data_IF_119022675625
#
_entry.id   IF_119022675625
#
_cell.length_a   1.000
_cell.length_b   1.000
_cell.length_c   1.000
_cell.angle_alpha   90.00
_cell.angle_beta   90.00
_cell.angle_gamma   90.00
#
_symmetry.space_group_name_H-M   'P 1'
#
loop_
_entity.id
_entity.type
_entity.pdbx_description
1 polymer ?
#
# COMPACT_ATOMS: atom_id res chain seq x y z
N UNK A 1 4.32 -12.67 -21.98
CA UNK A 1 2.95 -12.91 -20.99
C UNK A 1 2.73 -14.72 -21.28
N UNK A 2 2.17 -14.92 -20.79
CA UNK A 2 1.42 -16.29 -20.46
C UNK A 2 0.19 -16.00 -21.80
N UNK A 3 -0.20 -16.92 -22.58
CA UNK A 3 -0.83 -17.18 -23.74
C UNK A 3 -2.57 -16.75 -22.65
N UNK A 4 -3.51 -15.55 -23.04
CA UNK A 4 -4.98 -15.48 -22.37
C UNK A 4 -5.75 -16.60 -23.26
N UNK A 5 -6.53 -17.22 -22.26
CA UNK A 5 -7.25 -18.37 -22.30
C UNK A 5 -8.25 -17.86 -23.09
N UNK A 6 -9.21 -16.66 -22.67
CA UNK A 6 -10.34 -15.95 -22.97
C UNK A 6 -10.38 -15.42 -24.36
N UNK A 7 -11.77 -15.39 -24.15
CA UNK A 7 -12.64 -14.41 -25.50
C UNK A 7 -11.87 -12.71 -25.22
N UNK A 8 -11.31 -12.22 -25.92
CA UNK A 8 -11.36 -10.99 -25.58
C UNK A 8 -12.26 -10.02 -25.58
N UNK A 9 -12.69 -9.07 -24.63
CA UNK A 9 -13.33 -8.21 -23.90
C UNK A 9 -13.05 -6.98 -24.19
N UNK A 10 -13.93 -6.00 -24.32
CA UNK A 10 -13.93 -4.41 -24.56
C UNK A 10 -13.99 -3.47 -22.80
N UNK A 11 -13.79 -2.76 -23.11
CA UNK A 11 -13.49 -1.79 -21.51
C UNK A 11 -15.12 -1.64 -20.32
N UNK A 12 -16.21 -2.10 -21.33
CA UNK A 12 -17.13 -1.83 -20.05
C UNK A 12 -17.14 -3.33 -20.09
N UNK A 13 -16.95 -4.43 -19.74
CA UNK A 13 -16.67 -5.55 -19.44
C UNK A 13 -15.41 -5.81 -18.13
N UNK A 14 -14.63 -4.88 -19.09
CA UNK A 14 -13.49 -4.84 -18.00
C UNK A 14 -13.98 -4.16 -16.76
N UNK A 15 -14.93 -3.18 -17.05
CA UNK A 15 -15.15 -2.63 -15.92
C UNK A 15 -16.11 -3.82 -14.98
N UNK A 16 -16.84 -4.39 -15.38
CA UNK A 16 -18.23 -4.56 -14.96
C UNK A 16 -17.52 -6.20 -14.01
N UNK A 17 -16.40 -6.71 -14.57
CA UNK A 17 -15.61 -7.89 -14.20
C UNK A 17 -14.50 -7.49 -13.01
N UNK A 18 -13.82 -6.02 -12.93
CA UNK A 18 -13.18 -5.54 -11.34
C UNK A 18 -14.15 -4.54 -11.17
N UNK A 19 -15.28 -4.52 -11.46
CA UNK A 19 -15.76 -3.49 -10.39
C UNK A 19 -15.28 -2.17 -10.20
N UNK A 20 -14.61 -1.50 -11.11
CA UNK A 20 -14.01 -0.32 -11.10
C UNK A 20 -14.81 0.59 -12.57
N UNK A 21 -14.69 1.66 -12.26
CA UNK A 21 -15.15 2.50 -13.32
C UNK A 21 -14.52 2.67 -14.55
N UNK A 22 -14.93 2.62 -15.98
CA UNK A 22 -14.46 2.87 -17.01
C UNK A 22 -13.26 3.95 -16.48
N UNK A 23 -13.61 5.11 -16.36
CA UNK A 23 -12.65 6.01 -16.15
C UNK A 23 -11.62 5.62 -15.20
N UNK A 24 -11.91 4.81 -13.99
CA UNK A 24 -10.30 4.22 -13.57
C UNK A 24 -9.95 3.52 -14.45
N UNK A 25 -10.32 2.34 -15.33
CA UNK A 25 -9.23 2.11 -16.19
C UNK A 25 -8.20 3.02 -17.29
N UNK A 26 -9.06 3.81 -17.48
CA UNK A 26 -8.70 4.45 -18.44
C UNK A 26 -7.31 5.48 -17.83
N UNK A 27 -7.53 5.51 -16.93
CA UNK A 27 -6.43 6.13 -15.71
C UNK A 27 -5.32 5.22 -15.60
N UNK A 28 -5.72 3.86 -14.80
CA UNK A 28 -4.51 3.17 -15.14
C UNK A 28 -3.76 3.03 -16.18
N UNK A 29 -4.65 3.17 -17.41
CA UNK A 29 -3.95 2.78 -18.63
C UNK A 29 -2.89 3.76 -19.05
N UNK A 30 -3.23 5.28 -19.00
CA UNK A 30 -2.71 6.17 -19.38
C UNK A 30 -1.68 6.46 -18.26
N UNK A 31 -1.57 5.96 -17.10
CA UNK A 31 -0.46 5.72 -15.89
C UNK A 31 0.76 4.86 -16.75
N UNK A 32 0.32 3.78 -18.15
CA UNK A 32 1.32 2.89 -18.23
C UNK A 32 1.02 1.84 -17.53
N UNK A 33 -0.13 1.50 -16.90
CA UNK A 33 0.05 0.39 -15.70
C UNK A 33 -1.02 -0.70 -16.28
N UNK A 34 -1.51 -0.67 -17.33
CA UNK A 34 -2.31 -1.89 -17.89
C UNK A 34 -1.15 -2.25 -19.31
N UNK A 35 0.14 -3.05 -19.57
CA UNK A 35 0.64 -3.75 -20.37
C UNK A 35 -0.16 -4.68 -21.51
N UNK A 36 0.39 -5.20 -22.37
CA UNK A 36 -0.38 -5.91 -23.30
C UNK A 36 -1.86 -5.48 -24.19
N UNK A 37 -2.05 -4.36 -23.55
CA UNK A 37 -3.64 -3.98 -24.49
C UNK A 37 -3.60 -4.13 -25.62
N UNK A 38 -4.19 -5.18 -26.40
CA UNK A 38 -4.45 -5.02 -27.91
C UNK A 38 -5.44 -4.06 -28.88
N UNK A 39 -5.37 -4.61 -29.84
CA UNK A 39 -6.54 -3.60 -30.63
C UNK A 39 -7.52 -4.92 -30.85
N UNK A 40 -8.60 -4.54 -31.33
CA UNK A 40 -9.32 -5.46 -32.61
C UNK A 40 -9.38 -4.91 -33.70
N UNK A 41 -9.80 -5.74 -34.48
CA UNK A 41 -9.82 -5.07 -36.54
C UNK A 41 -10.64 -3.70 -36.67
N UNK A 42 -11.14 -3.18 -35.31
CA UNK A 42 -12.13 -2.29 -35.77
C UNK A 42 -11.02 -1.06 -35.08
N UNK A 43 -10.07 -0.82 -34.65
CA UNK A 43 -8.94 -0.26 -33.88
C UNK A 43 -9.55 -0.07 -32.46
N UNK A 44 -10.42 -0.64 -31.69
CA UNK A 44 -10.75 -0.74 -30.59
C UNK A 44 -9.75 -1.60 -29.35
N UNK A 45 -9.53 -0.77 -28.54
CA UNK A 45 -8.81 -1.97 -27.22
C UNK A 45 -9.53 -2.62 -26.79
N UNK A 46 -9.15 -4.21 -26.50
CA UNK A 46 -9.40 -5.64 -26.21
C UNK A 46 -8.79 -5.60 -24.95
N UNK A 47 -9.24 -6.33 -24.20
CA UNK A 47 -9.03 -6.73 -23.15
C UNK A 47 -9.06 -8.26 -22.66
N UNK A 48 -8.46 -8.98 -21.95
CA UNK A 48 -8.15 -10.39 -21.75
C UNK A 48 -8.53 -10.48 -20.38
N UNK A 49 -8.35 -11.86 -20.00
CA UNK A 49 -8.47 -12.60 -18.48
C UNK A 49 -7.59 -11.88 -17.49
N UNK A 50 -5.94 -11.60 -18.08
CA UNK A 50 -5.09 -10.96 -17.24
C UNK A 50 -4.88 -10.20 -17.20
N UNK A 51 -5.93 -8.73 -17.42
CA UNK A 51 -5.77 -7.59 -17.01
C UNK A 51 -6.65 -7.41 -16.02
N UNK A 52 -7.84 -8.23 -15.51
CA UNK A 52 -8.45 -7.92 -14.36
C UNK A 52 -7.55 -8.54 -13.42
N UNK A 53 -6.82 -9.31 -13.27
CA UNK A 53 -5.74 -10.24 -12.30
C UNK A 53 -4.88 -8.70 -12.20
N UNK A 54 -4.47 -8.54 -13.70
CA UNK A 54 -3.50 -7.14 -13.43
C UNK A 54 -3.32 -5.99 -12.58
N UNK A 55 -5.43 -5.55 -12.77
CA UNK A 55 -6.21 -4.16 -12.70
C UNK A 55 -6.14 -4.10 -10.71
N UNK A 56 -6.23 -5.95 -10.27
CA UNK A 56 -6.67 -6.37 -9.09
C UNK A 56 -5.61 -5.75 -8.31
N UNK A 57 -4.21 -6.46 -8.79
CA UNK A 57 -2.75 -6.07 -8.39
C UNK A 57 -2.40 -4.66 -8.44
N UNK A 58 -2.76 -3.89 -9.27
CA UNK A 58 -2.40 -2.63 -8.95
C UNK A 58 -2.64 -1.98 -8.43
N UNK A 59 -4.45 -1.95 -8.08
CA UNK A 59 -4.73 -1.28 -6.95
C UNK A 59 -4.66 -1.74 -5.68
N UNK A 60 -4.64 -3.28 -5.39
CA UNK A 60 -3.73 -3.37 -4.15
C UNK A 60 -2.28 -3.17 -3.74
N UNK A 61 -1.30 -2.92 -4.71
CA UNK A 61 -0.42 -2.28 -4.15
C UNK A 61 -0.24 -0.45 -4.33
N UNK A 62 -0.85 -0.06 -5.23
CA UNK A 62 -1.70 1.53 -4.56
C UNK A 62 -1.96 1.61 -3.71
N UNK A 63 -2.55 1.31 -2.80
CA UNK A 63 -3.96 0.88 -1.67
C UNK A 63 -2.83 0.43 -0.73
N UNK A 64 -2.21 0.26 -0.99
CA UNK A 64 -0.83 -0.60 0.23
C UNK A 64 0.19 0.18 0.32
N UNK A 65 0.24 1.38 -0.66
CA UNK A 65 1.27 2.75 -0.21
C UNK A 65 2.49 2.74 -1.46
N UNK A 66 2.51 1.83 -2.62
CA UNK A 66 3.07 2.08 -3.96
C UNK A 66 3.13 3.07 -4.66
N UNK A 67 4.24 3.41 -4.66
CA UNK A 67 4.26 4.75 -5.88
C UNK A 67 3.88 4.33 -7.21
N UNK A 68 3.44 5.05 -7.99
CA UNK A 68 3.09 5.32 -9.11
C UNK A 68 4.81 4.73 -9.81
N UNK A 69 5.62 5.29 -9.33
CA UNK A 69 6.85 5.18 -10.49
C UNK A 69 7.14 3.48 -9.61
N UNK A 70 7.12 2.81 -8.40
CA UNK A 70 7.21 1.45 -8.55
C UNK A 70 6.64 0.80 -9.03
N UNK A 71 4.86 0.90 -9.35
CA UNK A 71 4.22 0.49 -10.02
C UNK A 71 4.67 0.71 -11.37
N UNK A 72 4.83 0.96 -12.28
CA UNK A 72 5.52 1.45 -13.86
C UNK A 72 6.82 0.61 -13.74
N UNK A 73 8.14 0.89 -13.00
CA UNK A 73 9.18 -0.30 -12.84
C UNK A 73 8.70 -2.26 -12.88
N UNK A 74 7.48 -2.06 -12.14
CA UNK A 74 7.01 -3.70 -12.52
C UNK A 74 6.64 -4.18 -12.93
N UNK A 75 5.51 -2.79 -13.73
CA UNK A 75 5.10 -3.16 -15.29
C UNK A 75 6.47 -3.60 -16.39
N UNK A 76 6.88 -2.51 -16.18
CA UNK A 76 8.31 -2.57 -17.43
C UNK A 76 9.01 -4.14 -17.02
N UNK A 77 8.77 -4.21 -15.89
CA UNK A 77 9.33 -5.79 -15.79
C UNK A 77 8.81 -7.07 -16.26
N UNK A 78 7.75 -6.60 -15.80
CA UNK A 78 6.51 -7.94 -16.35
C UNK A 78 6.74 -7.91 -17.67
N UNK A 79 7.13 -6.93 -18.53
CA UNK A 79 6.65 -6.55 -20.12
C UNK A 79 7.66 -7.83 -20.32
N UNK A 80 8.90 -7.54 -19.51
CA UNK A 80 10.26 -8.06 -20.10
C UNK A 80 10.23 -9.88 -20.34
N UNK A 81 8.81 -10.46 -19.53
CA UNK A 81 8.95 -11.62 -19.52
C UNK A 81 9.18 -12.54 -18.37
N UNK A 82 10.08 -14.31 -18.41
CA UNK A 82 10.68 -14.48 -17.76
C UNK A 82 12.05 -14.36 -17.27
N UNK A 83 12.89 -13.34 -18.13
CA UNK A 83 14.22 -12.96 -17.74
C UNK A 83 13.67 -12.16 -16.21
N UNK A 84 12.69 -11.12 -16.14
CA UNK A 84 12.94 -10.28 -15.05
C UNK A 84 12.29 -10.71 -13.71
N UNK A 85 12.03 -12.10 -13.52
CA UNK A 85 10.97 -12.48 -12.57
C UNK A 85 11.40 -12.98 -10.99
N UNK A 86 12.91 -12.32 -11.00
CA UNK A 86 13.72 -12.37 -9.38
C UNK A 86 13.58 -10.69 -9.31
N UNK A 87 13.77 -9.84 -10.22
CA UNK A 87 13.68 -8.44 -10.31
C UNK A 87 12.44 -8.27 -9.86
N UNK A 88 11.26 -8.58 -10.26
CA UNK A 88 9.82 -8.43 -9.90
C UNK A 88 9.80 -8.89 -8.45
N UNK A 89 9.93 -10.14 -8.30
CA UNK A 89 9.85 -10.57 -6.77
C UNK A 89 10.54 -10.18 -5.95
N UNK A 90 11.82 -9.21 -5.62
CA UNK A 90 12.53 -8.54 -5.07
C UNK A 90 11.85 -7.25 -5.05
N UNK A 91 11.07 -6.37 -5.88
CA UNK A 91 10.45 -5.51 -5.41
C UNK A 91 8.84 -6.06 -4.64
N UNK A 92 8.34 -6.77 -5.32
CA UNK A 92 7.01 -7.23 -4.15
C UNK A 92 8.10 -7.57 -3.13
N UNK A 93 8.81 -7.81 -2.19
CA UNK A 93 9.35 -8.18 -1.44
C UNK A 93 9.53 -7.26 -0.57
N UNK A 94 10.21 -5.91 -1.22
CA UNK A 94 10.54 -4.50 -0.66
C UNK A 94 9.22 -4.08 -0.21
N UNK A 95 8.41 -4.09 -1.12
CA UNK A 95 6.87 -3.77 -0.54
C UNK A 95 6.42 -4.33 0.68
N UNK A 96 6.32 -5.74 0.12
CA UNK A 96 5.47 -6.45 1.40
C UNK A 96 6.66 -5.98 3.42
N UNK A 97 7.64 -5.73 2.98
CA UNK A 97 8.66 -5.75 4.15
C UNK A 97 7.60 -3.83 4.73
N UNK A 98 7.31 -3.14 3.67
CA UNK A 98 7.06 -1.79 3.97
C UNK A 98 5.56 -2.04 4.42
N UNK A 99 4.79 -2.56 3.63
CA UNK A 99 3.47 -2.95 4.37
C UNK A 99 3.01 -3.71 5.69
N UNK A 100 4.66 -4.25 5.81
CA UNK A 100 4.35 -5.35 7.29
C UNK A 100 4.85 -4.29 8.39
N UNK A 101 5.66 -3.18 8.55
CA UNK A 101 6.03 -1.99 9.48
C UNK A 101 4.58 -1.18 9.57
N UNK A 102 4.24 -0.88 8.67
CA UNK A 102 2.81 0.51 8.54
C UNK A 102 1.78 -0.22 8.91
N UNK A 103 1.45 -1.58 9.18
CA UNK A 103 0.67 -2.21 9.58
C UNK A 103 1.03 -2.54 11.44
N UNK A 104 2.64 -3.04 11.41
CA UNK A 104 3.15 -2.64 13.02
C UNK A 104 2.50 -1.30 13.65
N UNK A 105 2.86 0.00 12.54
CA UNK A 105 2.51 1.38 13.19
C UNK A 105 1.13 1.61 13.71
N UNK A 106 0.25 0.83 12.68
CA UNK A 106 -1.26 1.06 12.76
C UNK A 106 -1.86 0.29 13.97
N UNK A 107 -0.95 -0.61 14.11
CA UNK A 107 -1.75 -1.55 15.65
C UNK A 107 -1.13 -0.80 16.71
N UNK A 108 0.00 -0.50 17.21
CA UNK A 108 0.24 0.87 17.73
C UNK A 108 -0.37 1.87 18.06
N UNK A 109 -0.90 2.22 16.78
CA UNK A 109 -1.62 3.99 17.08
C UNK A 109 -2.72 3.10 17.40
N UNK A 110 -3.90 2.20 17.03
CA UNK A 110 -4.82 1.83 17.32
C UNK A 110 -4.79 1.60 18.98
N UNK A 111 -3.82 0.99 19.32
CA UNK A 111 -3.93 0.48 20.87
C UNK A 111 -3.89 2.07 21.29
N UNK A 112 -3.38 2.77 21.14
CA UNK A 112 -3.60 4.31 22.50
C UNK A 112 -4.44 4.46 21.75
N UNK A 113 -5.07 4.52 20.66
CA UNK A 113 -6.92 4.99 20.79
C UNK A 113 -7.53 4.43 21.52
N UNK A 114 -7.92 2.96 21.56
CA UNK A 114 -8.29 1.86 22.43
C UNK A 114 -8.35 2.48 23.75
N UNK A 115 -7.48 2.39 24.10
CA UNK A 115 -6.98 2.85 25.94
C UNK A 115 -7.24 4.21 26.10
N UNK A 116 -7.73 5.58 25.36
CA UNK A 116 -8.41 6.77 25.45
C UNK A 116 -10.02 6.37 24.97
N UNK A 117 -10.20 5.10 24.82
CA UNK A 117 -11.87 5.03 24.72
C UNK A 117 -11.99 4.71 26.17
N UNK A 118 -11.02 3.81 26.60
CA UNK A 118 -11.59 3.20 28.25
C UNK A 118 -11.21 4.02 29.14
N UNK A 119 -10.15 5.25 29.02
CA UNK A 119 -10.05 6.46 29.84
C UNK A 119 -11.23 6.86 29.63
N UNK A 120 -12.06 7.17 28.94
CA UNK A 120 -13.09 8.55 28.74
C UNK A 120 -14.56 7.12 29.36
N UNK A 121 -14.35 5.77 29.31
CA UNK A 121 -15.69 5.04 29.69
C UNK A 121 -15.63 5.16 30.99
N UNK A 122 -14.25 5.15 31.89
CA UNK A 122 -14.32 4.80 32.98
C UNK A 122 -14.60 6.20 33.69
N UNK A 123 -14.10 7.54 32.96
CA UNK A 123 -14.61 8.56 33.11
C UNK A 123 -16.08 9.10 33.58
N UNK A 124 -16.89 8.42 32.62
CA UNK A 124 -18.22 8.58 32.50
C UNK A 124 -19.01 7.86 33.30
N UNK A 125 -18.50 6.54 34.22
CA UNK A 125 -18.80 5.83 34.40
C UNK A 125 -18.65 6.46 36.03
N UNK A 126 -17.86 6.91 36.06
CA UNK A 126 -17.37 7.10 37.36
C UNK A 126 -17.65 8.65 38.39
N UNK A 127 -17.57 9.34 37.04
CA UNK A 127 -18.06 11.00 37.13
C UNK A 127 -16.49 11.70 37.29
N UNK A 128 -15.51 10.84 37.52
CA UNK A 128 -14.21 11.44 37.86
C UNK A 128 -12.89 10.95 37.11
N UNK A 129 -11.84 11.78 36.90
CA UNK A 129 -11.01 12.12 35.27
C UNK A 129 -10.22 10.40 36.21
N UNK A 130 -9.85 9.48 35.38
CA UNK A 130 -9.26 9.41 35.78
C UNK A 130 -7.57 9.09 35.76
N UNK A 131 -6.42 8.91 36.07
CA UNK A 131 -5.10 8.95 35.96
C UNK A 131 -4.85 8.82 34.20
N UNK A 132 -3.35 9.09 33.94
CA UNK A 132 -3.46 9.48 32.48
C UNK A 132 -2.77 8.53 32.35
N UNK A 133 -3.10 7.86 31.09
CA UNK A 133 -2.88 6.55 30.39
C UNK A 133 -0.57 6.79 30.33
N UNK A 134 -0.08 5.97 30.98
CA UNK A 134 1.20 5.91 30.75
C UNK A 134 1.36 5.65 29.31
N UNK A 135 1.93 6.59 29.17
CA UNK A 135 2.65 6.54 27.78
C UNK A 135 4.05 5.61 27.60
N UNK A 136 3.35 4.45 27.01
CA UNK A 136 4.51 3.55 27.08
C UNK A 136 5.75 4.43 26.49
N UNK A 137 6.75 4.49 27.18
CA UNK A 137 8.32 4.82 26.89
C UNK A 137 8.51 3.47 26.25
N UNK A 138 9.23 4.03 24.51
CA UNK A 138 10.06 3.19 24.10
C UNK A 138 11.05 2.78 24.82
N UNK A 139 11.24 1.34 25.35
CA UNK A 139 12.37 1.23 26.41
C UNK A 139 13.81 0.84 24.89
N UNK A 140 14.27 2.14 24.72
CA UNK A 140 15.64 2.25 23.55
C UNK A 140 16.16 3.45 23.78
N UNK A 141 15.37 4.85 24.60
CA UNK A 141 15.97 6.25 24.90
C UNK A 141 17.76 6.07 25.35
N UNK A 142 19.06 6.51 24.95
CA UNK A 142 19.93 6.54 25.40
C UNK A 142 20.54 7.34 26.01
N UNK A 143 20.40 7.59 27.35
CA UNK A 143 20.67 8.13 28.61
C UNK A 143 21.78 9.90 28.23
N UNK A 144 20.79 10.76 28.43
CA UNK A 144 21.04 11.82 27.79
C UNK A 144 22.65 11.57 28.58
N UNK A 145 23.65 12.51 28.10
CA UNK A 145 24.92 12.73 28.77
C UNK A 145 24.61 13.81 29.86
N UNK A 146 25.97 13.75 30.69
CA UNK A 146 25.83 14.39 32.06
C UNK A 146 25.95 15.67 31.58
N UNK A 147 25.39 16.86 32.35
CA UNK A 147 25.15 17.84 32.10
C UNK A 147 26.48 18.56 32.93
N UNK A 148 27.38 19.23 32.03
CA UNK A 148 28.86 19.72 32.53
C UNK A 148 28.42 20.71 34.04
N UNK A 149 28.77 20.56 35.05
CA UNK A 149 28.58 21.77 35.97
C UNK A 149 29.32 22.77 35.88
N UNK A 150 28.63 24.09 35.40
CA UNK A 150 29.62 25.24 35.52
C UNK A 150 30.53 25.67 36.78
N UNK A 151 31.84 25.42 36.98
CA UNK A 151 32.40 25.85 38.34
C UNK A 151 32.43 27.35 38.16
N UNK A 152 32.25 28.16 39.35
CA UNK A 152 31.93 29.77 39.49
C UNK A 152 33.40 30.10 39.18
N UNK A 153 33.67 31.05 38.50
CA UNK A 153 35.31 31.42 38.72
C UNK A 153 35.52 32.49 39.58
N UNK A 154 36.52 32.44 40.46
CA UNK A 154 37.28 33.56 40.95
C UNK A 154 36.31 34.24 42.21
#
# INVERSE_FOLDING_TARGET
>A
MPADHGAPFLIGELAARTGRTVHAIRWYESQGLVPGVARDAGGRRVYGELHVGWLDLMDRLRRTGMSIAEMRDYTALAMQGKATLRQRRDLLEAHRARVHQTIADWQQALSLVDRKIDFYDAWMADGRRPPLIPVETPQGLPAAPPKKQRKPGR
#
